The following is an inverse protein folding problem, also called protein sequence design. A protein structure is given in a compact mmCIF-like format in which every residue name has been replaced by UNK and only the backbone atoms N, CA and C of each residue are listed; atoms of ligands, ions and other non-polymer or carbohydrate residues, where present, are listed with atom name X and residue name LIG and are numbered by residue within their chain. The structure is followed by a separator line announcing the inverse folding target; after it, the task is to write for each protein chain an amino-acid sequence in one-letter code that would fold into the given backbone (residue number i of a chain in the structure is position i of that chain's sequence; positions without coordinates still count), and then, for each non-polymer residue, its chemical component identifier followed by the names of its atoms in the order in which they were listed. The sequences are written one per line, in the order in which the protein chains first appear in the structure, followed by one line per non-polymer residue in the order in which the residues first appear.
data_IF_478254390700
#
_entry.id   IF_478254390700
#
_cell.length_a   1.000
_cell.length_b   1.000
_cell.length_c   1.000
_cell.angle_alpha   90.00
_cell.angle_beta   90.00
_cell.angle_gamma   90.00
#
_symmetry.space_group_name_H-M   'P 1'
#
loop_
_entity.id
_entity.type
_entity.pdbx_description
1 polymer ?
#
# COMPACT_ATOMS: atom_id res chain seq x y z
N UNK A 1 -13.79 22.96 -10.07
CA UNK A 1 -14.48 21.87 -9.74
C UNK A 1 -13.99 22.12 -8.07
N UNK A 2 -14.44 21.84 -6.86
CA UNK A 2 -14.67 21.82 -5.79
C UNK A 2 -13.67 21.02 -5.17
N UNK A 3 -13.17 21.11 -3.82
CA UNK A 3 -11.91 20.82 -3.42
C UNK A 3 -12.61 19.31 -3.24
N UNK A 4 -13.77 19.30 -2.77
CA UNK A 4 -13.84 17.67 -2.37
C UNK A 4 -14.07 16.88 -3.51
N UNK A 5 -14.91 16.86 -4.81
CA UNK A 5 -14.93 16.56 -6.23
C UNK A 5 -13.53 15.71 -6.33
N UNK A 6 -12.70 17.40 -6.52
CA UNK A 6 -11.40 16.99 -6.69
C UNK A 6 -10.41 15.45 -6.00
N UNK A 7 -10.68 15.61 -4.68
CA UNK A 7 -10.18 14.62 -3.71
C UNK A 7 -11.22 12.95 -3.98
N UNK A 8 -12.53 12.85 -4.58
CA UNK A 8 -12.89 11.65 -5.02
C UNK A 8 -12.42 11.24 -6.06
N UNK A 9 -12.00 12.47 -7.13
CA UNK A 9 -11.51 12.14 -8.62
C UNK A 9 -9.81 11.57 -8.22
N UNK A 10 -9.31 12.25 -7.54
CA UNK A 10 -7.82 11.48 -6.99
C UNK A 10 -8.19 10.36 -6.41
N UNK A 11 -9.03 9.86 -5.77
CA UNK A 11 -8.92 8.27 -5.20
C UNK A 11 -9.83 7.52 -5.77
N UNK A 12 -10.32 8.19 -6.68
CA UNK A 12 -10.94 6.84 -7.85
C UNK A 12 -9.80 7.00 -8.86
N UNK A 13 -9.73 7.61 -9.74
CA UNK A 13 -8.29 7.59 -10.41
C UNK A 13 -6.78 6.51 -10.21
N UNK A 14 -6.78 6.71 -8.81
CA UNK A 14 -5.12 6.21 -8.01
C UNK A 14 -5.59 4.91 -7.56
N UNK A 15 -7.07 4.25 -7.47
CA UNK A 15 -7.56 3.34 -7.02
C UNK A 15 -7.53 2.36 -8.24
N UNK A 16 -8.15 2.84 -9.24
CA UNK A 16 -8.12 2.32 -10.56
C UNK A 16 -6.70 1.94 -11.11
N UNK A 17 -6.10 2.77 -10.54
CA UNK A 17 -4.13 2.74 -11.30
C UNK A 17 -3.32 1.81 -10.53
N UNK A 18 -3.88 1.73 -9.04
CA UNK A 18 -3.62 0.34 -8.25
C UNK A 18 -4.11 -0.80 -9.07
N UNK A 19 -4.88 -1.02 -9.25
CA UNK A 19 -5.49 -2.36 -9.93
C UNK A 19 -4.81 -2.99 -11.02
N UNK A 20 -4.92 -1.67 -12.31
CA UNK A 20 -3.64 -1.62 -13.18
C UNK A 20 -2.79 -2.29 -12.59
N UNK A 21 -1.85 -1.56 -11.92
CA UNK A 21 -0.70 -2.37 -11.38
C UNK A 21 -0.64 -3.23 -10.75
N UNK A 22 -1.79 -3.69 -9.71
CA UNK A 22 -1.69 -4.96 -10.02
C UNK A 22 -1.75 -6.79 -11.00
N UNK A 23 -2.26 -6.30 -11.82
CA UNK A 23 -1.92 -7.15 -12.74
C UNK A 23 -0.19 -7.07 -13.10
N UNK A 24 0.35 -6.38 -13.03
CA UNK A 24 2.33 -6.18 -13.22
C UNK A 24 2.55 -6.51 -11.85
N UNK A 25 2.56 -8.12 -12.24
CA UNK A 25 2.69 -8.49 -10.32
C UNK A 25 3.80 -9.96 -10.92
N UNK A 26 4.31 -10.44 -10.04
CA UNK A 26 5.49 -11.61 -9.94
C UNK A 26 4.49 -12.05 -9.27
N UNK A 27 4.64 -13.82 -9.85
CA UNK A 27 3.64 -14.39 -8.63
C UNK A 27 4.45 -15.46 -7.30
N UNK A 28 6.04 -15.50 -8.75
CA UNK A 28 7.12 -16.09 -7.69
C UNK A 28 6.78 -17.75 -7.26
N UNK A 29 7.11 -17.96 -5.99
CA UNK A 29 7.09 -19.18 -5.24
C UNK A 29 5.81 -19.43 -4.55
N UNK A 30 4.68 -18.35 -4.53
CA UNK A 30 3.88 -18.43 -3.13
C UNK A 30 2.53 -19.41 -3.87
N UNK A 31 2.47 -20.45 -3.00
CA UNK A 31 1.19 -21.34 -3.23
C UNK A 31 -0.24 -20.74 -2.65
N UNK A 32 0.03 -20.04 -1.29
CA UNK A 32 -0.78 -19.26 -1.01
C UNK A 32 -1.70 -18.02 -1.05
N UNK A 33 -1.05 -17.84 -2.15
CA UNK A 33 -1.35 -16.10 -2.61
C UNK A 33 0.09 -15.28 -2.08
N UNK A 34 0.06 -13.99 -2.24
CA UNK A 34 1.27 -13.31 -2.40
C UNK A 34 1.76 -13.41 -3.28
N UNK A 35 2.45 -11.72 -4.00
CA UNK A 35 3.27 -11.51 -5.27
C UNK A 35 3.52 -10.14 -4.94
N UNK A 36 4.69 -10.03 -6.08
CA UNK A 36 5.42 -8.83 -5.88
C UNK A 36 5.22 -7.97 -7.15
N UNK A 37 4.06 -6.97 -6.43
CA UNK A 37 3.09 -6.15 -7.56
C UNK A 37 3.62 -4.58 -7.22
N UNK A 38 3.11 -3.54 -8.04
CA UNK A 38 3.69 -2.72 -8.35
C UNK A 38 1.99 -1.70 -7.25
N UNK A 39 0.69 -2.24 -7.07
CA UNK A 39 -0.46 -1.70 -6.46
C UNK A 39 -0.48 -0.67 -4.90
N UNK A 40 0.90 -0.62 -4.38
CA UNK A 40 1.32 -0.11 -3.66
C UNK A 40 1.17 1.25 -3.76
N UNK A 41 1.86 1.46 -4.63
CA UNK A 41 2.50 2.90 -5.79
C UNK A 41 1.23 3.84 -5.43
N UNK A 42 -0.06 3.88 -6.29
CA UNK A 42 -0.99 4.70 -5.98
C UNK A 42 -1.16 5.50 -4.45
N UNK A 43 -1.80 4.09 -4.10
CA UNK A 43 -1.77 4.22 -2.40
C UNK A 43 -1.03 5.03 -1.23
N UNK A 44 0.23 4.67 -1.69
CA UNK A 44 1.20 5.39 -0.62
C UNK A 44 0.91 6.88 -1.19
N UNK A 45 1.06 6.59 -2.50
CA UNK A 45 1.25 8.34 -3.74
C UNK A 45 -0.27 9.08 -3.31
N UNK A 46 -1.34 8.47 -2.67
CA UNK A 46 -2.35 9.58 -2.11
C UNK A 46 -2.24 9.31 -0.68
N UNK A 47 -1.69 8.72 0.23
CA UNK A 47 -1.03 9.00 1.34
C UNK A 47 -0.38 10.16 1.64
N UNK A 48 0.52 9.96 0.55
CA UNK A 48 1.83 11.18 1.24
C UNK A 48 0.96 12.79 0.73
N UNK A 49 0.30 12.60 -0.29
CA UNK A 49 -0.54 13.87 -1.28
C UNK A 49 -1.82 14.38 -0.26
N UNK A 50 -2.13 13.92 0.63
CA UNK A 50 -3.36 13.76 0.80
C UNK A 50 -3.68 13.26 2.73
N UNK A 51 -2.91 12.68 3.06
CA UNK A 51 -2.27 12.45 4.26
C UNK A 51 -3.41 11.09 4.45
N UNK A 52 -3.66 10.58 5.51
CA UNK A 52 -4.50 9.85 6.31
C UNK A 52 -5.27 9.30 5.67
N UNK A 53 -6.63 10.20 5.03
CA UNK A 53 -7.95 9.94 4.56
C UNK A 53 -7.94 9.81 2.84
N UNK A 54 -6.29 10.44 2.51
CA UNK A 54 -6.57 9.49 1.24
C UNK A 54 -5.66 8.49 1.02
N UNK A 55 -4.74 8.12 1.53
CA UNK A 55 -4.41 6.47 1.77
C UNK A 55 -4.84 5.69 2.24
N UNK A 56 -6.09 5.78 3.18
CA UNK A 56 -7.03 4.93 4.11
C UNK A 56 -8.40 4.84 2.78
N UNK A 57 -9.15 5.68 2.53
CA UNK A 57 -9.66 5.82 1.09
C UNK A 57 -9.33 4.59 0.27
N UNK A 58 -8.01 5.30 -0.80
CA UNK A 58 -7.66 4.34 -1.74
C UNK A 58 -7.29 3.26 -1.60
N UNK A 59 -7.01 2.95 -0.11
CA UNK A 59 -6.48 1.42 0.31
C UNK A 59 -7.71 0.36 0.21
N UNK A 60 -8.79 1.29 1.34
CA UNK A 60 -10.39 0.47 1.29
C UNK A 60 -10.60 0.14 0.03
N UNK A 61 -10.92 1.29 -1.01
CA UNK A 61 -11.37 0.44 -2.28
C UNK A 61 -10.61 -0.39 -3.30
N UNK A 62 -9.06 -0.37 -3.13
CA UNK A 62 -8.17 -1.41 -3.88
C UNK A 62 -8.33 -2.86 -3.49
N UNK A 63 -8.49 -2.70 -1.78
CA UNK A 63 -8.85 -3.97 -1.44
C UNK A 63 -10.50 -4.30 -1.79
N UNK A 64 -10.88 -3.65 -1.43
CA UNK A 64 -12.84 -4.15 -2.08
C UNK A 64 -12.35 -4.73 -3.58
N UNK A 65 -12.06 -3.87 -4.19
CA UNK A 65 -11.95 -4.36 -5.89
C UNK A 65 -11.30 -5.60 -5.94
N UNK A 66 -10.17 -5.92 -5.46
CA UNK A 66 -9.34 -7.09 -4.90
C UNK A 66 -9.63 -8.10 -5.26
N UNK A 67 -10.96 -7.90 -4.24
CA UNK A 67 -11.92 -9.38 -3.57
C UNK A 67 -12.30 -9.75 -5.25
N UNK A 68 -12.71 -9.05 -5.95
CA UNK A 68 -13.34 -9.77 -7.35
C UNK A 68 -12.62 -9.55 -8.29
N UNK A 69 -11.33 -9.32 -8.19
CA UNK A 69 -10.07 -9.28 -9.70
C UNK A 69 -9.95 -10.54 -9.01
N UNK A 70 -9.29 -11.06 -7.73
CA UNK A 70 -7.99 -11.52 -8.01
C UNK A 70 -8.67 -12.73 -7.84
N UNK A 71 -10.32 -13.71 -7.72
CA UNK A 71 -10.73 -14.49 -7.45
C UNK A 71 -10.22 -15.22 -6.26
N UNK A 72 -11.71 -15.10 -5.78
CA UNK A 72 -11.26 -15.82 -3.71
C UNK A 72 -12.47 -16.75 -3.59
N UNK A 73 -12.54 -17.95 -4.41
CA UNK A 73 -13.41 -19.10 -4.53
C UNK A 73 -12.86 -19.84 -3.66
N UNK A 74 -13.96 -20.29 -2.59
CA UNK A 74 -13.32 -20.97 -1.16
C UNK A 74 -12.72 -20.55 0.26
N UNK A 75 -12.05 -19.37 0.20
CA UNK A 75 -11.56 -18.74 1.01
C UNK A 75 -12.45 -18.16 2.28
N UNK A 76 -12.24 -18.49 3.52
CA UNK A 76 -13.10 -17.72 4.86
C UNK A 76 -13.25 -16.10 4.40
N UNK A 77 -14.31 -15.97 4.52
CA UNK A 77 -14.91 -14.35 4.66
C UNK A 77 -13.97 -13.27 5.48
N UNK A 78 -13.97 -13.85 6.48
CA UNK A 78 -13.02 -12.77 8.03
C UNK A 78 -11.36 -13.03 7.39
N UNK A 79 -10.99 -14.17 6.32
CA UNK A 79 -9.33 -14.25 5.85
C UNK A 79 -9.63 -13.29 4.99
N UNK A 80 -10.43 -13.15 3.94
CA UNK A 80 -10.58 -12.03 3.11
C UNK A 80 -10.78 -10.61 3.66
N UNK A 81 -11.70 -10.86 4.38
CA UNK A 81 -11.30 -8.87 5.01
C UNK A 81 -9.90 -9.05 5.33
N UNK A 82 -8.81 -9.80 6.35
CA UNK A 82 -7.78 -9.23 6.86
C UNK A 82 -6.74 -9.12 5.68
N UNK A 83 -6.71 -10.10 4.54
CA UNK A 83 -5.99 -9.99 3.59
C UNK A 83 -6.24 -9.14 2.19
N UNK A 84 -7.62 -8.47 2.10
CA UNK A 84 -8.06 -7.28 1.19
C UNK A 84 -8.08 -6.16 1.78
N UNK A 85 -9.51 -6.17 1.75
CA UNK A 85 -9.84 -4.59 2.65
C UNK A 85 -8.60 -4.30 3.53
N UNK A 86 -8.74 -4.88 4.58
CA UNK A 86 -8.02 -4.20 5.86
C UNK A 86 -6.66 -4.00 5.71
N UNK A 87 -5.97 -5.16 5.06
CA UNK A 87 -4.42 -5.10 4.77
C UNK A 87 -4.40 -3.84 3.79
N UNK A 88 -5.18 -3.59 2.75
CA UNK A 88 -5.09 -2.80 1.71
C UNK A 88 -5.40 -1.12 2.68
N UNK A 89 -6.34 -0.57 3.25
CA UNK A 89 -6.43 0.09 4.40
C UNK A 89 -5.87 0.53 5.23
N UNK A 90 -4.67 -0.67 5.62
CA UNK A 90 -4.09 -0.39 6.96
C UNK A 90 -2.67 0.12 6.26
N UNK A 91 -2.27 0.14 5.14
CA UNK A 91 -0.93 0.38 4.42
C UNK A 91 -1.69 2.07 3.86
N UNK A 92 -2.80 2.23 3.42
CA UNK A 92 -3.53 4.06 3.64
C UNK A 92 -2.39 4.36 4.80
N UNK A 93 -2.22 4.21 6.03
CA UNK A 93 -1.92 4.87 7.44
C UNK A 93 -0.59 5.62 7.02
N UNK A 94 0.18 5.23 5.95
CA UNK A 94 1.43 5.58 5.21
C UNK A 94 0.94 7.08 5.68
N UNK A 95 0.10 7.63 5.14
CA UNK A 95 -0.41 9.33 5.51
C UNK A 95 0.21 10.13 6.79
N UNK A 96 0.62 8.88 7.87
CA UNK A 96 0.87 9.77 8.77
C UNK A 96 1.83 11.06 8.21
N UNK A 97 3.12 9.91 8.02
CA UNK A 97 3.71 10.59 7.33
C UNK A 97 3.94 11.24 5.77
N UNK A 98 2.56 12.23 5.61
CA UNK A 98 2.28 12.71 4.36
C UNK A 98 3.47 14.15 4.04
N UNK A 99 3.89 14.34 2.77
CA UNK A 99 4.85 14.87 2.57
C UNK A 99 4.51 16.69 1.84
N UNK A 100 5.23 17.24 2.22
CA UNK A 100 4.89 18.75 2.39
C UNK A 100 5.56 19.27 1.25
N UNK A 101 5.41 20.33 0.62
CA UNK A 101 5.90 20.65 -0.75
C UNK A 101 7.09 21.66 -0.01
N UNK A 102 6.91 22.11 0.62
CA UNK A 102 8.03 23.18 1.31
C UNK A 102 8.59 22.12 2.16
N UNK A 103 9.11 20.74 2.24
CA UNK A 103 9.97 20.39 2.93
C UNK A 103 11.57 20.17 2.47
N UNK A 104 12.25 20.32 2.61
CA UNK A 104 14.35 19.45 2.36
C UNK A 104 13.27 18.65 1.80
N UNK A 105 14.74 18.58 0.70
CA UNK A 105 15.03 16.92 -0.09
C UNK A 105 14.82 15.82 0.54
N UNK A 106 16.38 15.73 2.07
CA UNK A 106 16.15 14.85 3.07
C UNK A 106 14.90 14.40 3.40
N UNK A 107 14.37 15.54 4.64
CA UNK A 107 13.73 15.31 5.24
C UNK A 107 11.93 14.83 4.28
N UNK A 108 11.96 15.02 3.31
CA UNK A 108 10.93 14.40 2.16
C UNK A 108 11.24 12.48 2.15
N UNK A 109 12.59 12.46 1.63
CA UNK A 109 12.72 11.55 1.81
C UNK A 109 12.63 10.69 2.79
N UNK A 110 13.23 11.03 3.18
CA UNK A 110 12.61 10.08 5.05
C UNK A 110 11.19 10.21 5.46
N UNK A 111 11.03 10.80 5.16
CA UNK A 111 9.24 10.36 5.35
C UNK A 111 8.38 9.64 4.69
N UNK A 112 9.12 9.53 3.49
CA UNK A 112 8.34 8.71 2.56
C UNK A 112 8.99 7.03 2.75
N UNK A 113 10.24 7.13 3.41
CA UNK A 113 10.85 5.79 3.66
C UNK A 113 9.97 5.08 5.08
N UNK A 114 10.00 6.49 5.78
CA UNK A 114 9.47 5.93 7.33
C UNK A 114 7.81 5.26 6.71
N UNK A 115 7.10 6.24 5.70
CA UNK A 115 5.85 5.94 5.13
C UNK A 115 6.07 4.45 4.88
N UNK A 116 6.43 4.42 3.99
CA UNK A 116 6.29 2.79 3.30
C UNK A 116 6.59 1.84 4.14
N UNK A 117 7.60 2.44 5.15
CA UNK A 117 7.89 0.99 6.00
C UNK A 117 7.06 1.06 7.13
N UNK A 118 6.30 2.24 7.66
CA UNK A 118 4.90 1.79 8.17
C UNK A 118 3.94 1.26 7.99
N UNK A 119 3.26 2.04 6.48
CA UNK A 119 2.19 1.19 5.69
C UNK A 119 2.49 -0.22 5.62
N UNK A 120 3.44 -0.66 5.02
CA UNK A 120 3.93 -1.76 4.69
C UNK A 120 4.42 -2.83 5.87
N UNK A 121 4.36 -2.36 6.94
CA UNK A 121 4.14 -3.10 8.42
C UNK A 121 2.75 -3.05 8.56
N UNK A 122 2.32 -2.04 8.78
CA UNK A 122 0.73 -2.64 8.63
C UNK A 122 0.13 -3.54 8.52
N UNK A 123 0.09 -3.51 6.72
CA UNK A 123 -0.31 -4.18 5.60
C UNK A 123 0.39 -5.81 6.31
N UNK A 124 1.76 -6.14 6.71
CA UNK A 124 2.06 -7.19 7.12
C UNK A 124 1.18 -8.20 7.91
N UNK A 125 0.98 -6.95 8.94
CA UNK A 125 0.49 -7.60 10.17
C UNK A 125 -0.73 -8.02 10.13
N UNK A 126 -1.53 -7.67 9.35
CA UNK A 126 -2.94 -8.30 8.90
C UNK A 126 -3.03 -9.04 8.28
N UNK A 127 -1.92 -9.70 7.35
CA UNK A 127 -1.57 -10.82 6.40
C UNK A 127 -0.69 -12.09 7.56
N UNK A 128 -0.16 -11.61 8.47
CA UNK A 128 0.52 -12.22 9.36
C UNK A 128 -0.62 -13.14 10.39
N UNK A 129 -1.31 -12.35 10.96
CA UNK A 129 -2.86 -12.50 11.80
C UNK A 129 -3.82 -13.43 10.71
N UNK A 130 -4.15 -13.35 9.27
CA UNK A 130 -4.73 -14.05 8.34
C UNK A 130 -3.97 -15.46 8.44
N UNK A 131 -2.31 -15.62 8.16
CA UNK A 131 -1.66 -16.54 7.99
C UNK A 131 -1.44 -17.40 9.21
N UNK A 132 -1.80 -16.89 10.44
CA UNK A 132 -1.91 -17.49 11.59
C UNK A 132 -3.67 -18.41 11.72
N UNK A 133 -4.55 -17.66 11.47
CA UNK A 133 -5.66 -18.44 12.15
C UNK A 133 -6.23 -18.83 10.91
N UNK A 134 -5.66 -18.79 9.78
CA UNK A 134 -6.64 -19.35 8.15
C UNK A 134 -5.18 -20.21 7.40
N UNK A 135 -3.95 -20.18 7.68
CA UNK A 135 -2.89 -20.99 6.80
C UNK A 135 -2.12 -21.50 7.96
N UNK A 136 -2.33 -21.91 9.18
CA UNK A 136 -1.56 -22.53 9.90
C UNK A 136 -1.19 -24.02 10.03
N UNK A 137 -2.37 -24.61 8.83
CA UNK A 137 -2.22 -25.84 8.42
C UNK A 137 -1.35 -26.25 7.45
N UNK A 138 -0.49 -24.76 6.56
CA UNK A 138 0.13 -25.46 5.53
C UNK A 138 1.80 -24.81 6.71
N UNK A 139 2.32 -24.95 7.83
CA UNK A 139 3.33 -25.06 8.58
C UNK A 139 4.07 -26.41 8.33
N UNK A 140 4.86 -26.04 8.04
CA UNK A 140 6.09 -27.43 7.93
C UNK A 140 5.73 -28.34 9.03
N UNK A 141 6.11 -29.46 9.43
CA UNK A 141 6.01 -30.62 11.04
C UNK A 141 7.26 -29.83 11.48
N UNK A 142 6.16 -29.32 12.39
CA UNK A 142 7.43 -28.84 13.68
C UNK A 142 7.74 -27.80 13.74
N UNK A 143 7.18 -26.90 13.00
CA UNK A 143 7.69 -25.18 12.46
C UNK A 143 5.85 -24.83 13.25
N UNK A 144 6.46 -23.62 14.53
CA UNK A 144 5.35 -22.16 14.59
C UNK A 144 4.43 -21.72 13.75
N UNK A 145 3.37 -21.70 14.13
CA UNK A 145 2.53 -21.35 12.53
C UNK A 145 2.08 -19.89 12.46
N UNK A 146 2.94 -18.82 13.66
CA UNK A 146 3.23 -17.46 13.86
C UNK A 146 4.27 -17.05 13.11
N UNK A 147 5.71 -18.43 13.00
CA UNK A 147 6.97 -18.50 12.20
C UNK A 147 6.76 -18.52 11.40
N UNK A 148 6.09 -19.07 10.60
CA UNK A 148 5.47 -19.68 9.51
C UNK A 148 5.04 -18.60 8.69
N UNK A 149 3.85 -17.98 9.37
CA UNK A 149 2.96 -17.01 8.96
C UNK A 149 3.72 -15.55 8.91
N UNK A 150 4.78 -15.24 9.43
CA UNK A 150 5.60 -14.27 9.55
C UNK A 150 6.75 -14.42 8.43
N UNK A 151 7.74 -15.19 8.04
CA UNK A 151 8.20 -15.62 7.19
C UNK A 151 7.76 -15.92 5.90
N UNK A 152 6.32 -16.43 5.72
CA UNK A 152 5.51 -16.56 4.60
C UNK A 152 5.65 -14.98 4.08
N UNK A 153 4.78 -14.17 5.03
CA UNK A 153 3.98 -13.04 4.35
C UNK A 153 5.57 -12.09 4.19
N UNK A 154 6.33 -11.80 4.94
CA UNK A 154 7.56 -11.07 4.62
C UNK A 154 8.37 -11.50 3.57
N UNK A 155 8.21 -12.60 2.95
CA UNK A 155 9.35 -13.14 2.14
C UNK A 155 8.74 -12.13 0.40
N UNK A 156 7.37 -12.00 0.50
CA UNK A 156 7.07 -10.86 -0.95
C UNK A 156 6.94 -9.38 -0.42
N UNK A 157 6.37 -9.35 0.89
CA UNK A 157 6.04 -7.87 1.21
C UNK A 157 7.48 -6.97 1.38
N UNK A 158 8.33 -7.64 1.72
CA UNK A 158 9.48 -6.97 2.06
C UNK A 158 10.88 -6.37 0.67
N UNK A 159 10.66 -7.71 -0.38
CA UNK A 159 10.56 -7.19 -1.68
C UNK A 159 9.66 -5.88 -2.32
N UNK A 160 8.42 -6.05 -2.42
CA UNK A 160 7.45 -5.00 -2.06
C UNK A 160 7.65 -3.65 -1.77
N UNK A 161 7.93 -3.39 -0.62
CA UNK A 161 8.05 -2.42 0.29
C UNK A 161 9.58 -2.00 -0.17
N UNK A 162 10.48 -2.64 -0.86
CA UNK A 162 11.46 -2.11 -1.23
C UNK A 162 11.64 -1.16 -2.73
N UNK A 163 10.81 -2.14 -3.82
CA UNK A 163 10.70 -1.65 -4.99
C UNK A 163 9.51 -0.50 -4.60
N UNK A 164 8.79 -0.42 -3.78
CA UNK A 164 7.68 0.87 -3.67
C UNK A 164 8.57 1.79 -3.36
N UNK A 165 9.92 1.57 -2.41
CA UNK A 165 10.60 2.89 -2.04
C UNK A 165 11.82 3.44 -2.86
N UNK A 166 12.20 2.51 -3.63
CA UNK A 166 12.87 3.19 -5.05
C UNK A 166 11.91 3.88 -6.03
N UNK A 167 10.56 3.06 -6.16
CA UNK A 167 9.85 4.23 -7.10
C UNK A 167 10.00 5.43 -6.67
N UNK A 168 9.65 5.22 -5.02
CA UNK A 168 9.43 6.95 -4.58
C UNK A 168 10.64 7.60 -4.57
N UNK A 169 11.53 7.15 -4.37
CA UNK A 169 12.52 7.91 -4.07
C UNK A 169 12.95 8.55 -5.82
N UNK A 170 12.84 7.92 -6.59
CA UNK A 170 13.21 8.05 -8.19
C UNK A 170 12.19 9.43 -8.10
N UNK A 171 10.52 9.10 -7.79
CA UNK A 171 9.60 9.96 -8.05
C UNK A 171 9.68 11.63 -7.73
N UNK A 172 11.01 11.15 -6.28
CA UNK A 172 11.09 12.92 -5.62
C UNK A 172 11.63 13.58 -6.61
N UNK A 173 12.64 12.66 -7.32
CA UNK A 173 13.45 13.55 -8.40
C UNK A 173 12.71 13.99 -9.47
N UNK A 174 11.83 13.15 -10.23
CA UNK A 174 11.63 13.06 -11.74
C UNK A 174 10.43 14.17 -11.45
N UNK A 175 9.47 13.69 -10.73
CA UNK A 175 7.80 14.17 -10.66
C UNK A 175 7.44 14.94 -9.09
N UNK A 176 8.03 15.34 -8.59
CA UNK A 176 7.59 15.66 -6.84
C UNK A 176 6.78 16.42 -7.05
N UNK A 177 5.95 17.02 -7.82
CA UNK A 177 4.79 17.51 -7.49
C UNK A 177 3.67 16.65 -7.69
N UNK A 178 3.68 14.93 -7.58
CA UNK A 178 2.65 14.63 -7.21
C UNK A 178 2.75 14.18 -5.81
N UNK A 179 3.68 13.99 -5.04
CA UNK A 179 3.82 13.65 -3.73
C UNK A 179 3.30 14.60 -2.98
N UNK A 180 2.83 15.53 -3.29
CA UNK A 180 2.54 17.19 -2.51
C UNK A 180 1.33 17.67 -3.39
N UNK A 181 0.76 18.25 -2.51
CA UNK A 181 -0.41 19.40 -3.32
C UNK A 181 0.37 20.93 -3.07
N UNK A 182 0.89 21.26 -4.50
CA UNK A 182 1.45 22.79 -4.28
C UNK A 182 -0.09 23.57 -3.83
N UNK A 183 0.56 24.82 -2.78
CA UNK A 183 -0.60 25.66 -2.31
C UNK A 183 0.08 26.75 -3.45
N UNK A 184 -1.44 27.31 -4.19
CA UNK A 184 -1.13 28.23 -4.88
C UNK A 184 -0.61 29.85 -4.15
N UNK A 185 -0.43 30.11 -3.06
CA UNK A 185 0.08 30.87 -2.51
C UNK A 185 1.28 31.31 -2.54
N UNK A 186 1.82 29.93 -2.60
CA UNK A 186 3.52 29.64 -2.68
C UNK A 186 3.58 30.01 -4.52
N UNK A 187 2.92 29.99 -5.47
CA UNK A 187 2.98 30.08 -6.73
C UNK A 187 3.08 31.56 -6.94
N UNK A 188 2.13 32.01 -6.75
CA UNK A 188 1.62 33.53 -6.83
C UNK A 188 2.78 34.76 -5.95
N UNK A 189 4.43 33.96 -5.42
CA UNK A 189 4.67 34.71 -4.78
C UNK A 189 6.48 34.90 -4.95
N UNK A 190 6.40 34.10 -6.40
CA UNK A 190 7.19 33.92 -6.89
C UNK A 190 7.79 34.47 -8.25
#
# INVERSE_FOLDING_TARGET
MSKKIMFLTEVAMMSALAIILSFVQFKGLWANGGSVSLEMLPIFLMAFRRGVPGGVLTGLIVGMVKILVDGTAGYNPAGLILDYPLAFLLAGFAGVFKVSSESQSKRRISAIVAGIAFGSLLRLASHVVSGVIFFASYAPKGMNPVLYSIVYNASYMIPVALITAAAFIFLTKTAPRLLHRTDPRVVNAA
#
